data_IF_307258805036
#
_entry.id   IF_307258805036
#
_cell.length_a   1.000
_cell.length_b   1.000
_cell.length_c   1.000
_cell.angle_alpha   90.00
_cell.angle_beta   90.00
_cell.angle_gamma   90.00
#
_symmetry.space_group_name_H-M   'P 1'
#
loop_
_entity.id
_entity.type
_entity.pdbx_description
1 polymer ?
#
# COMPACT_ATOMS: atom_id res chain seq x y z
N UNK A 1 -75.25 -34.31 21.24
CA UNK A 1 -74.68 -33.03 22.26
C UNK A 1 -74.36 -32.15 21.95
N UNK A 2 -74.59 -30.75 21.35
CA UNK A 2 -76.02 -29.85 22.29
C UNK A 2 -74.33 -29.01 23.23
N UNK A 3 -74.82 -27.74 23.18
CA UNK A 3 -74.90 -26.98 22.95
C UNK A 3 -74.25 -25.46 22.78
N UNK A 4 -74.13 -24.43 21.54
CA UNK A 4 -74.90 -23.82 21.14
C UNK A 4 -75.01 -22.13 21.75
N UNK A 5 -74.31 -21.39 21.23
CA UNK A 5 -75.33 -19.84 21.05
C UNK A 5 -76.07 -18.97 22.39
N UNK A 6 -75.14 -17.85 22.54
CA UNK A 6 -75.42 -16.52 22.60
C UNK A 6 -74.23 -15.79 22.78
N UNK A 7 -74.25 -14.37 22.48
CA UNK A 7 -74.77 -13.01 21.88
C UNK A 7 -75.36 -12.15 23.22
N UNK A 8 -74.82 -10.61 23.22
CA UNK A 8 -74.52 -10.06 22.34
C UNK A 8 -74.62 -8.32 22.53
N UNK A 9 -74.29 -7.16 21.64
CA UNK A 9 -74.08 -5.94 21.66
C UNK A 9 -73.81 -5.46 22.55
N UNK A 10 -73.47 -4.13 22.60
CA UNK A 10 -73.69 -3.25 21.89
C UNK A 10 -72.98 -2.20 20.79
N UNK A 11 -73.38 -1.02 19.93
CA UNK A 11 -72.91 0.06 19.54
C UNK A 11 -72.11 0.82 19.84
N UNK A 12 -71.35 2.31 19.21
CA UNK A 12 -71.60 2.72 18.24
C UNK A 12 -70.40 3.09 17.35
N UNK A 13 -70.66 3.54 16.56
CA UNK A 13 -69.73 4.11 14.44
C UNK A 13 -70.14 5.52 14.53
N UNK A 14 -69.51 6.08 13.11
CA UNK A 14 -69.50 7.33 12.62
C UNK A 14 -69.14 8.59 13.03
N UNK A 15 -67.96 9.00 12.53
CA UNK A 15 -67.68 9.26 10.93
C UNK A 15 -67.70 11.03 11.16
N UNK A 16 -66.72 12.11 10.70
CA UNK A 16 -66.94 13.51 9.84
C UNK A 16 -65.86 13.99 10.60
N UNK A 17 -65.19 14.71 8.97
CA UNK A 17 -64.64 15.73 8.92
C UNK A 17 -64.69 16.84 7.69
N UNK A 18 -64.67 17.91 7.17
CA UNK A 18 -63.60 18.67 7.27
C UNK A 18 -63.35 20.04 7.36
N UNK A 19 -62.41 21.05 7.22
CA UNK A 19 -62.11 21.83 6.27
C UNK A 19 -63.06 23.62 7.59
N UNK A 20 -62.03 24.37 6.79
CA UNK A 20 -62.42 25.59 7.70
C UNK A 20 -61.37 26.81 7.80
N UNK A 21 -61.62 28.21 6.92
CA UNK A 21 -60.83 29.22 7.12
C UNK A 21 -61.23 30.61 6.86
N UNK A 22 -60.65 31.89 7.35
CA UNK A 22 -60.79 33.11 7.69
C UNK A 22 -59.43 33.78 8.33
N UNK A 23 -59.14 34.72 8.23
CA UNK A 23 -59.81 36.35 7.85
C UNK A 23 -59.43 36.87 9.28
N UNK A 24 -59.16 38.27 9.16
CA UNK A 24 -58.65 39.70 8.36
C UNK A 24 -57.84 40.47 8.71
N UNK A 25 -57.34 41.36 7.79
CA UNK A 25 -56.85 42.97 8.15
C UNK A 25 -55.91 43.04 9.07
N UNK A 26 -55.51 44.05 9.00
CA UNK A 26 -54.41 45.21 8.46
C UNK A 26 -53.37 45.49 8.39
N UNK A 27 -53.10 47.17 8.39
CA UNK A 27 -53.02 48.14 7.60
C UNK A 27 -51.63 48.78 7.09
N UNK A 28 -51.32 49.45 6.07
CA UNK A 28 -50.58 50.39 5.70
C UNK A 28 -48.99 50.97 6.55
N UNK A 29 -48.69 52.46 5.81
CA UNK A 29 -48.56 53.10 4.90
C UNK A 29 -47.82 53.46 4.02
N UNK A 30 -47.24 54.21 2.45
CA UNK A 30 -46.40 54.74 1.60
C UNK A 30 -45.55 55.78 1.50
N UNK A 31 -44.94 56.42 1.21
CA UNK A 31 -44.62 56.53 -0.53
C UNK A 31 -43.12 55.89 -0.76
N UNK A 32 -42.72 56.11 -1.81
CA UNK A 32 -42.67 57.55 -2.79
C UNK A 32 -41.82 56.69 -4.63
N UNK A 33 -42.24 57.36 -5.54
CA UNK A 33 -41.15 56.85 -6.78
C UNK A 33 -40.60 57.92 -7.27
N UNK A 34 -39.56 57.77 -7.93
CA UNK A 34 -38.68 58.38 -8.76
C UNK A 34 -38.13 57.67 -9.92
N UNK A 35 -37.53 58.24 -11.69
CA UNK A 35 -36.95 57.13 -12.03
C UNK A 35 -37.05 58.00 -13.31
N UNK A 36 -35.61 57.81 -14.03
CA UNK A 36 -34.97 58.86 -15.59
C UNK A 36 -34.09 58.00 -16.02
N UNK A 37 -34.32 58.29 -17.41
CA UNK A 37 -34.05 57.97 -18.70
C UNK A 37 -32.83 57.86 -19.01
N UNK A 38 -32.12 56.63 -19.90
CA UNK A 38 -31.15 56.73 -21.07
C UNK A 38 -30.21 58.01 -20.84
N UNK A 39 -28.93 57.19 -20.73
CA UNK A 39 -27.74 57.30 -21.73
C UNK A 39 -27.01 56.34 -22.35
N UNK A 40 -27.29 57.04 -23.97
CA UNK A 40 -26.61 55.93 -24.79
C UNK A 40 -24.99 56.83 -24.93
N UNK A 41 -24.18 56.28 -25.34
CA UNK A 41 -22.82 56.21 -26.18
C UNK A 41 -21.82 54.86 -26.24
N UNK A 42 -21.62 54.06 -27.15
CA UNK A 42 -21.31 54.13 -28.51
C UNK A 42 -20.38 55.07 -28.75
N UNK A 43 -19.27 54.82 -28.59
CA UNK A 43 -17.54 55.39 -29.42
C UNK A 43 -17.15 53.84 -30.20
N UNK A 44 -16.82 54.31 -31.59
CA UNK A 44 -16.27 53.30 -32.29
C UNK A 44 -15.23 54.17 -32.73
N UNK A 45 -13.99 52.86 -33.94
CA UNK A 45 -12.86 53.67 -34.49
C UNK A 45 -11.53 53.22 -34.11
N UNK A 46 -10.73 51.72 -33.59
CA UNK A 46 -9.91 51.45 -34.89
C UNK A 46 -8.98 52.57 -35.46
N UNK A 47 -7.59 51.39 -35.72
CA UNK A 47 -6.58 51.97 -36.31
C UNK A 47 -5.88 50.67 -36.72
N UNK A 48 -5.25 50.78 -37.94
CA UNK A 48 -4.30 50.05 -38.55
C UNK A 48 -3.31 50.14 -38.48
N UNK A 49 -1.79 49.35 -38.32
CA UNK A 49 -0.61 49.78 -38.55
C UNK A 49 0.61 49.04 -37.80
N UNK A 50 0.45 47.53 -38.48
CA UNK A 50 1.78 46.68 -38.72
C UNK A 50 2.69 46.28 -37.79
N UNK A 51 3.71 45.88 -38.12
CA UNK A 51 4.92 45.39 -37.44
C UNK A 51 4.81 44.16 -36.51
N UNK A 52 5.46 43.27 -36.98
CA UNK A 52 5.21 41.89 -36.22
C UNK A 52 6.51 41.54 -35.39
N UNK A 53 6.83 41.41 -34.05
CA UNK A 53 7.85 41.21 -33.52
C UNK A 53 7.84 39.95 -32.63
N UNK A 54 8.18 38.86 -32.71
CA UNK A 54 8.73 37.45 -32.38
C UNK A 54 9.44 37.78 -30.81
N UNK A 55 9.10 37.53 -29.51
CA UNK A 55 10.00 37.47 -28.78
C UNK A 55 10.70 36.35 -28.61
N UNK A 56 12.05 36.21 -28.73
CA UNK A 56 12.51 35.04 -29.58
C UNK A 56 13.23 33.43 -28.16
N UNK A 57 12.86 32.99 -27.96
CA UNK A 57 13.27 31.59 -26.75
C UNK A 57 14.82 31.58 -26.61
N UNK A 58 14.80 32.13 -25.29
CA UNK A 58 15.91 31.53 -24.87
C UNK A 58 16.45 30.09 -24.53
N UNK A 59 16.88 29.70 -25.47
CA UNK A 59 17.46 27.79 -24.84
C UNK A 59 18.72 28.19 -24.16
N UNK A 60 19.13 27.39 -23.22
CA UNK A 60 20.47 26.90 -22.98
C UNK A 60 21.12 25.47 -23.16
N UNK A 61 22.24 25.95 -24.52
CA UNK A 61 22.50 24.89 -24.50
C UNK A 61 23.61 24.54 -23.39
N UNK A 62 23.54 24.13 -22.26
CA UNK A 62 24.47 23.90 -21.43
C UNK A 62 23.66 22.75 -20.60
N UNK A 63 25.74 21.22 -20.79
CA UNK A 63 25.04 20.00 -19.56
C UNK A 63 25.30 19.93 -18.74
N UNK A 64 24.27 19.79 -17.81
CA UNK A 64 23.78 19.49 -16.62
C UNK A 64 24.94 18.45 -16.23
N UNK A 65 26.25 18.92 -15.88
CA UNK A 65 26.69 17.73 -15.04
C UNK A 65 26.32 17.68 -13.52
N UNK A 66 25.47 16.49 -13.54
CA UNK A 66 25.17 16.25 -11.75
C UNK A 66 26.68 15.91 -10.95
N UNK A 67 26.82 17.26 -10.15
CA UNK A 67 28.00 16.75 -9.07
C UNK A 67 27.80 15.36 -8.45
N UNK A 68 28.64 14.32 -8.48
CA UNK A 68 28.78 13.62 -7.19
C UNK A 68 28.60 14.23 -5.80
N UNK A 69 28.04 13.86 -5.11
CA UNK A 69 27.76 14.26 -3.87
C UNK A 69 28.47 12.95 -2.89
N UNK A 70 29.13 13.65 -2.02
CA UNK A 70 30.23 12.38 -1.23
C UNK A 70 29.87 12.86 0.08
N UNK A 71 28.86 11.26 0.33
CA UNK A 71 28.27 11.05 1.59
C UNK A 71 29.62 10.43 2.43
N UNK A 72 30.35 11.33 2.71
CA UNK A 72 31.40 10.84 3.93
C UNK A 72 30.81 11.49 5.19
N UNK A 73 30.37 10.58 6.29
CA UNK A 73 30.69 10.60 7.46
C UNK A 73 31.10 11.50 8.23
N UNK A 74 29.85 11.56 9.23
CA UNK A 74 30.02 12.42 10.44
C UNK A 74 29.26 11.87 11.70
N UNK A 75 30.39 11.07 12.57
CA UNK A 75 29.77 10.47 13.76
C UNK A 75 30.92 11.00 14.62
N UNK A 76 30.41 11.79 15.88
CA UNK A 76 30.26 11.52 17.28
C UNK A 76 31.63 12.99 17.74
N UNK A 77 31.45 14.04 18.48
CA UNK A 77 32.32 14.54 19.38
C UNK A 77 32.44 14.10 20.40
N UNK A 78 33.80 13.50 20.61
CA UNK A 78 34.46 13.61 22.13
C UNK A 78 36.05 13.36 22.07
N UNK A 79 36.69 13.94 23.30
CA UNK A 79 38.02 15.06 23.54
C UNK A 79 39.14 13.94 23.71
N UNK A 80 40.02 14.49 23.67
CA UNK A 80 41.63 14.47 24.04
C UNK A 80 42.13 15.33 23.16
N UNK A 81 42.79 16.20 24.48
CA UNK A 81 44.20 17.10 24.42
C UNK A 81 45.36 17.64 22.49
N UNK A 82 45.70 18.97 22.55
CA UNK A 82 46.54 19.62 22.99
C UNK A 82 47.47 19.13 21.76
N UNK A 83 47.81 20.78 20.50
CA UNK A 83 48.46 20.71 20.25
C UNK A 83 49.84 20.45 18.90
N UNK A 84 50.31 21.23 18.58
CA UNK A 84 51.66 21.37 16.95
C UNK A 84 51.37 20.67 15.69
N UNK A 85 50.89 22.06 14.92
CA UNK A 85 51.62 22.78 14.34
C UNK A 85 52.25 22.61 13.12
N UNK A 86 51.63 22.26 11.60
CA UNK A 86 52.17 23.17 10.14
C UNK A 86 53.11 22.20 9.76
N UNK A 87 53.02 21.81 8.89
CA UNK A 87 54.09 21.92 7.57
C UNK A 87 53.93 20.87 6.52
N UNK A 88 53.24 21.44 5.01
CA UNK A 88 53.11 20.55 4.10
C UNK A 88 54.43 21.06 2.87
N UNK A 89 54.52 20.64 1.17
CA UNK A 89 53.56 19.64 0.56
C UNK A 89 54.95 18.90 0.20
N UNK A 90 55.00 18.34 -1.18
CA UNK A 90 55.43 18.35 -2.72
C UNK A 90 54.99 16.76 -3.60
N UNK A 91 54.61 16.71 -4.37
CA UNK A 91 54.33 15.77 -5.83
C UNK A 91 54.90 15.32 -5.80
N UNK A 92 53.99 13.60 -6.51
CA UNK A 92 53.98 12.70 -7.80
C UNK A 92 55.03 12.54 -8.63
N UNK A 93 55.48 12.03 -9.42
CA UNK A 93 54.70 10.76 -9.68
C UNK A 93 54.85 9.41 -10.64
N UNK A 94 54.88 8.42 -11.12
CA UNK A 94 55.22 7.70 -12.63
C UNK A 94 56.42 6.54 -11.92
N UNK A 95 56.27 5.53 -12.52
CA UNK A 95 55.84 4.35 -13.06
C UNK A 95 55.94 2.79 -13.30
N UNK A 96 55.38 2.18 -13.08
CA UNK A 96 56.26 0.76 -14.45
C UNK A 96 57.17 -0.20 -13.58
N UNK A 97 56.99 -1.71 -13.99
CA UNK A 97 58.46 -2.27 -13.69
C UNK A 97 58.46 -2.72 -12.69
N UNK A 98 58.88 -3.94 -12.03
CA UNK A 98 58.42 -5.29 -12.42
C UNK A 98 59.62 -7.02 -12.36
N UNK A 99 60.20 -7.03 -11.94
CA UNK A 99 60.96 -8.05 -11.83
C UNK A 99 60.75 -9.68 -10.71
N UNK A 100 60.79 -10.69 -10.93
CA UNK A 100 60.70 -11.42 -10.25
C UNK A 100 62.32 -12.08 -10.18
N UNK A 101 62.99 -12.66 -9.43
CA UNK A 101 63.15 -14.02 -9.24
C UNK A 101 63.79 -14.41 -7.90
N UNK A 102 62.85 -15.95 -8.25
CA UNK A 102 63.24 -16.64 -6.96
C UNK A 102 64.73 -17.26 -6.63
N UNK A 103 65.12 -17.70 -5.83
CA UNK A 103 66.01 -18.68 -5.43
C UNK A 103 65.78 -20.10 -4.13
N UNK A 104 66.49 -21.03 -3.97
CA UNK A 104 66.09 -21.78 -3.52
C UNK A 104 67.19 -22.27 -2.84
N UNK A 105 67.11 -23.02 -1.20
CA UNK A 105 67.79 -23.74 -0.37
C UNK A 105 67.18 -25.15 0.05
N UNK A 106 68.05 -26.24 0.47
CA UNK A 106 67.40 -27.40 0.83
C UNK A 106 67.10 -28.24 1.57
N UNK A 107 66.62 -28.62 2.75
CA UNK A 107 67.16 -30.21 3.54
C UNK A 107 65.68 -30.98 3.69
N UNK A 108 65.92 -32.04 4.04
CA UNK A 108 65.54 -33.57 3.92
C UNK A 108 64.84 -34.54 4.89
N UNK A 109 63.84 -35.33 4.96
CA UNK A 109 63.62 -36.70 5.38
C UNK A 109 62.73 -36.06 6.65
N UNK A 110 61.38 -36.83 7.01
CA UNK A 110 61.51 -38.53 6.51
C UNK A 110 59.77 -38.32 6.75
N UNK A 111 59.21 -39.59 5.52
CA UNK A 111 58.46 -40.68 5.94
C UNK A 111 56.85 -40.36 7.02
N UNK A 112 56.09 -40.99 6.66
CA UNK A 112 55.69 -41.71 5.68
C UNK A 112 53.66 -41.79 5.49
N UNK A 113 53.26 -42.69 4.35
CA UNK A 113 51.64 -43.41 4.98
C UNK A 113 50.98 -42.49 4.83
N UNK A 114 49.65 -42.32 4.53
CA UNK A 114 48.99 -43.26 2.82
C UNK A 114 47.56 -42.67 2.59
N UNK A 115 47.82 -42.80 1.08
CA UNK A 115 46.37 -41.93 0.19
C UNK A 115 45.84 -43.59 -1.09
N UNK A 116 44.40 -43.40 -0.50
CA UNK A 116 43.86 -43.75 -1.84
C UNK A 116 42.62 -43.22 -2.60
N UNK A 117 42.55 -43.25 -3.88
CA UNK A 117 42.11 -43.01 -5.02
C UNK A 117 41.74 -43.90 -5.80
N UNK A 118 40.27 -43.74 -6.18
CA UNK A 118 39.62 -44.49 -7.18
C UNK A 118 40.02 -44.99 -8.44
N UNK A 119 39.11 -46.31 -8.67
CA UNK A 119 39.49 -46.71 -10.22
C UNK A 119 38.34 -46.15 -11.21
N UNK A 120 38.92 -45.97 -12.43
CA UNK A 120 37.97 -46.01 -13.81
C UNK A 120 38.11 -46.70 -14.66
N UNK A 121 36.79 -47.24 -15.30
CA UNK A 121 37.08 -48.43 -16.83
C UNK A 121 36.18 -47.59 -17.50
N UNK A 122 36.83 -47.75 -18.67
CA UNK A 122 35.96 -47.06 -20.16
C UNK A 122 36.08 -47.97 -21.49
N UNK A 123 34.71 -48.27 -21.95
CA UNK A 123 34.67 -48.39 -23.59
C UNK A 123 34.20 -47.98 -24.57
N UNK A 124 34.31 -47.78 -25.45
CA UNK A 124 34.85 -47.07 -26.83
C UNK A 124 32.96 -47.29 -27.69
N UNK A 125 32.66 -45.75 -27.90
CA UNK A 125 32.01 -45.46 -29.21
C UNK A 125 30.33 -46.39 -29.28
N UNK A 126 29.20 -46.42 -30.24
CA UNK A 126 29.15 -45.61 -31.20
C UNK A 126 27.64 -45.21 -31.17
N UNK A 127 27.33 -43.94 -32.24
CA UNK A 127 26.04 -43.47 -32.57
C UNK A 127 25.43 -43.89 -33.68
N UNK A 128 23.97 -43.57 -34.52
CA UNK A 128 23.05 -43.06 -33.71
C UNK A 128 21.54 -43.73 -34.17
N UNK A 129 20.61 -43.30 -33.12
CA UNK A 129 19.08 -43.15 -34.01
C UNK A 129 18.53 -42.03 -32.87
N UNK A 130 17.74 -41.37 -33.62
CA UNK A 130 16.69 -40.50 -32.93
C UNK A 130 15.25 -40.67 -32.94
N UNK A 131 14.95 -40.46 -31.31
CA UNK A 131 13.35 -40.70 -31.12
C UNK A 131 13.12 -39.67 -29.93
N UNK A 132 12.34 -38.24 -30.29
CA UNK A 132 12.30 -36.99 -29.97
C UNK A 132 11.33 -36.74 -28.86
N UNK A 133 11.19 -37.48 -27.91
CA UNK A 133 10.29 -37.85 -26.46
C UNK A 133 10.21 -35.94 -26.03
N UNK A 134 9.04 -35.79 -26.31
CA UNK A 134 8.11 -34.13 -25.92
C UNK A 134 8.18 -33.77 -24.35
N UNK A 135 9.39 -33.55 -23.77
CA UNK A 135 9.91 -33.08 -22.87
C UNK A 135 8.61 -31.53 -22.49
N UNK A 136 7.56 -31.71 -21.58
CA UNK A 136 6.84 -30.90 -21.09
C UNK A 136 7.88 -29.24 -20.62
N UNK A 137 7.43 -28.20 -21.58
CA UNK A 137 7.35 -26.75 -20.91
C UNK A 137 6.87 -26.35 -19.61
N UNK A 138 7.14 -26.56 -18.46
CA UNK A 138 6.54 -26.16 -16.84
C UNK A 138 6.99 -24.34 -17.63
N UNK A 139 6.89 -23.90 -17.81
CA UNK A 139 7.24 -22.58 -17.76
C UNK A 139 7.30 -21.04 -16.43
N UNK A 140 8.42 -20.92 -16.23
CA UNK A 140 9.02 -19.52 -15.99
C UNK A 140 8.32 -18.72 -14.73
N UNK A 141 8.26 -19.59 -13.32
CA UNK A 141 7.93 -18.56 -12.30
C UNK A 141 8.97 -18.45 -11.63
N UNK A 142 9.85 -19.42 -11.35
CA UNK A 142 11.05 -19.48 -10.59
C UNK A 142 11.97 -18.05 -10.72
N UNK A 143 12.14 -17.54 -11.60
CA UNK A 143 12.77 -15.95 -12.06
C UNK A 143 12.41 -14.91 -11.53
N UNK A 144 11.22 -14.93 -10.83
CA UNK A 144 10.45 -13.95 -10.83
C UNK A 144 10.90 -13.30 -9.18
N UNK A 145 10.70 -14.03 -8.10
CA UNK A 145 10.91 -13.99 -6.52
C UNK A 145 11.97 -13.70 -6.12
N UNK A 146 13.03 -14.05 -6.85
CA UNK A 146 14.81 -13.95 -6.69
C UNK A 146 14.86 -12.23 -6.11
N UNK A 147 14.50 -11.56 -6.93
CA UNK A 147 14.67 -9.83 -6.78
C UNK A 147 13.93 -9.42 -5.14
N UNK A 148 12.94 -10.10 -4.68
CA UNK A 148 11.75 -9.68 -3.26
C UNK A 148 12.93 -10.16 -2.23
N UNK A 149 13.04 -11.40 -2.05
CA UNK A 149 14.24 -12.47 -1.27
C UNK A 149 15.53 -11.49 -0.72
N UNK A 150 16.02 -10.82 0.24
CA UNK A 150 17.16 -10.16 0.52
C UNK A 150 17.80 -11.34 1.67
N UNK A 151 19.02 -11.18 1.77
CA UNK A 151 20.14 -12.05 2.42
C UNK A 151 19.68 -12.42 3.96
N UNK A 152 19.27 -10.96 4.55
CA UNK A 152 18.48 -10.73 5.83
C UNK A 152 17.51 -11.86 5.82
N UNK A 153 16.69 -11.80 5.00
CA UNK A 153 15.79 -12.43 5.01
C UNK A 153 16.22 -14.27 4.80
N UNK A 154 16.58 -14.35 4.02
CA UNK A 154 17.21 -15.74 4.08
C UNK A 154 18.10 -16.60 5.65
N UNK A 155 18.84 -15.29 6.12
CA UNK A 155 19.69 -15.72 7.24
C UNK A 155 18.23 -15.47 8.23
N UNK A 156 17.42 -15.05 8.26
CA UNK A 156 16.45 -15.42 9.63
C UNK A 156 15.37 -16.21 9.38
N UNK A 157 14.83 -16.66 7.89
CA UNK A 157 14.62 -18.21 7.57
C UNK A 157 15.18 -19.07 8.04
N UNK A 158 16.23 -19.46 7.55
CA UNK A 158 17.15 -20.78 7.98
C UNK A 158 17.64 -20.75 9.74
N UNK A 159 17.53 -19.52 10.50
CA UNK A 159 17.63 -19.30 11.50
C UNK A 159 16.37 -19.68 12.54
N UNK A 160 15.49 -19.00 12.07
CA UNK A 160 13.81 -19.60 12.35
C UNK A 160 13.58 -21.01 12.43
N UNK A 161 14.00 -21.10 10.99
CA UNK A 161 13.62 -22.69 10.93
C UNK A 161 14.25 -23.92 11.94
N UNK A 162 15.78 -23.66 11.63
CA UNK A 162 16.91 -24.07 12.75
C UNK A 162 16.10 -24.07 14.29
N UNK A 163 15.42 -23.49 14.42
CA UNK A 163 15.07 -23.35 15.90
C UNK A 163 13.59 -23.81 16.21
N UNK A 164 12.56 -23.73 15.35
CA UNK A 164 11.19 -24.59 15.71
C UNK A 164 10.74 -25.83 14.84
N UNK A 165 11.90 -25.82 13.88
CA UNK A 165 11.87 -27.11 12.56
C UNK A 165 10.25 -27.05 12.27
N UNK A 166 9.40 -25.95 12.28
CA UNK A 166 7.90 -25.96 11.65
C UNK A 166 8.10 -24.32 11.32
N UNK A 167 7.39 -24.26 9.51
CA UNK A 167 7.57 -22.99 8.79
C UNK A 167 6.19 -22.52 9.12
N UNK A 168 4.74 -23.14 9.65
CA UNK A 168 4.31 -22.40 10.29
C UNK A 168 4.57 -21.45 11.61
N UNK A 169 5.28 -21.98 12.37
CA UNK A 169 5.67 -21.04 13.49
C UNK A 169 6.59 -20.13 12.75
N UNK A 170 7.40 -19.92 12.07
CA UNK A 170 8.43 -19.09 10.98
C UNK A 170 7.40 -18.32 10.54
N UNK A 171 6.24 -18.44 10.30
CA UNK A 171 5.16 -17.54 9.02
C UNK A 171 4.51 -16.78 9.99
N UNK A 172 4.57 -16.83 11.38
CA UNK A 172 3.93 -16.30 12.41
C UNK A 172 4.60 -15.77 13.39
N UNK A 173 5.59 -16.14 13.50
CA UNK A 173 6.84 -15.57 14.27
C UNK A 173 8.11 -14.26 13.79
N UNK A 174 8.25 -14.83 12.50
CA UNK A 174 9.37 -13.76 11.83
C UNK A 174 8.40 -12.72 11.35
N UNK A 175 9.13 -11.74 11.55
CA UNK A 175 9.04 -10.24 10.46
C UNK A 175 9.68 -9.99 9.96
N UNK A 176 9.89 -10.77 8.06
CA UNK A 176 10.75 -10.63 7.37
C UNK A 176 10.24 -8.92 6.49
N UNK A 177 11.45 -8.58 5.84
CA UNK A 177 11.72 -7.60 5.13
C UNK A 177 10.31 -6.75 4.25
N UNK A 178 9.51 -7.95 3.71
CA UNK A 178 8.36 -7.60 3.33
C UNK A 178 7.29 -9.05 3.32
N UNK A 179 5.67 -8.35 3.66
CA UNK A 179 5.40 -10.13 3.89
C UNK A 179 4.91 -11.03 2.37
N UNK A 180 5.09 -12.12 3.29
CA UNK A 180 5.31 -13.34 2.91
C UNK A 180 4.18 -14.11 3.14
N UNK A 181 3.60 -15.20 2.45
CA UNK A 181 2.62 -16.05 2.51
C UNK A 181 3.19 -17.32 3.06
N UNK A 182 2.86 -18.35 3.85
CA UNK A 182 3.53 -19.52 4.42
C UNK A 182 4.00 -20.63 3.16
N UNK A 183 3.00 -20.35 2.30
CA UNK A 183 3.85 -20.85 0.61
C UNK A 183 4.64 -20.24 -0.26
N UNK A 184 5.29 -19.00 0.30
CA UNK A 184 6.17 -18.17 -0.45
C UNK A 184 7.19 -19.22 0.35
N UNK A 185 7.35 -19.03 1.66
CA UNK A 185 7.77 -19.79 2.70
C UNK A 185 9.10 -21.09 2.85
N UNK A 186 8.13 -21.60 2.08
CA UNK A 186 7.92 -22.77 1.96
C UNK A 186 8.31 -23.25 0.52
N UNK A 187 8.21 -22.36 -0.20
CA UNK A 187 8.71 -22.66 -2.04
C UNK A 187 10.00 -21.94 -1.67
N UNK A 188 10.35 -20.90 -1.14
CA UNK A 188 11.75 -20.73 -0.67
C UNK A 188 12.94 -21.47 0.37
N UNK A 189 12.23 -21.74 1.29
CA UNK A 189 12.99 -23.15 1.94
C UNK A 189 13.41 -24.23 1.37
N UNK A 190 12.27 -24.68 0.33
CA UNK A 190 12.42 -25.88 -0.39
C UNK A 190 13.96 -25.27 -1.56
N UNK A 191 14.08 -23.71 -2.07
CA UNK A 191 14.74 -23.53 -3.18
C UNK A 191 16.44 -23.36 -2.39
N UNK A 192 16.29 -23.20 -1.20
CA UNK A 192 17.77 -22.69 -0.05
C UNK A 192 17.80 -24.39 0.05
N UNK A 193 17.19 -25.16 -0.09
CA UNK A 193 17.81 -26.27 0.33
C UNK A 193 18.18 -27.31 -1.10
N UNK A 194 17.65 -27.30 -1.97
CA UNK A 194 17.49 -27.98 -3.44
C UNK A 194 18.02 -27.81 -4.36
N UNK A 195 18.17 -25.99 -4.57
CA UNK A 195 18.22 -25.10 -5.86
C UNK A 195 19.81 -24.81 -5.31
N UNK A 196 20.95 -25.87 -6.20
CA UNK A 196 22.45 -25.36 -6.17
C UNK A 196 22.43 -23.74 -6.15
N UNK A 197 21.91 -23.39 -7.13
CA UNK A 197 22.59 -22.15 -7.71
C UNK A 197 21.81 -20.85 -6.66
N UNK A 198 20.25 -21.16 -6.44
CA UNK A 198 19.59 -20.06 -5.52
C UNK A 198 21.06 -20.32 -3.95
N UNK A 199 20.60 -21.53 -3.23
CA UNK A 199 21.57 -21.75 -2.31
C UNK A 199 23.01 -21.22 -1.88
N UNK A 200 23.39 -21.54 -3.28
CA UNK A 200 25.48 -20.61 -3.43
C UNK A 200 24.76 -19.23 -3.48
N UNK A 201 23.99 -18.58 -4.13
CA UNK A 201 23.61 -17.04 -4.11
C UNK A 201 23.70 -16.72 -2.94
N UNK A 202 22.69 -17.29 -1.95
CA UNK A 202 22.09 -16.61 -0.80
C UNK A 202 23.23 -16.71 0.07
N UNK A 203 24.06 -18.02 0.27
CA UNK A 203 25.03 -18.48 0.90
C UNK A 203 26.14 -17.39 0.98
N UNK A 204 26.38 -16.94 -0.14
CA UNK A 204 27.39 -15.78 -0.70
C UNK A 204 27.29 -14.43 -0.27
N UNK A 205 26.03 -14.24 -0.01
CA UNK A 205 25.40 -12.80 0.18
C UNK A 205 25.29 -12.84 1.61
N UNK A 206 24.79 -13.72 2.41
CA UNK A 206 24.62 -13.83 3.67
C UNK A 206 26.05 -13.52 4.51
N UNK A 207 26.89 -14.18 3.71
CA UNK A 207 28.31 -14.38 4.15
C UNK A 207 29.14 -12.47 4.25
N UNK A 208 28.07 -11.82 3.30
CA UNK A 208 28.64 -10.69 2.95
C UNK A 208 27.55 -9.54 3.72
N UNK A 209 26.70 -10.07 4.57
CA UNK A 209 26.64 -9.07 6.00
C UNK A 209 27.08 -8.55 6.83
N UNK A 210 26.79 -7.09 7.07
CA UNK A 210 27.81 -6.63 8.17
C UNK A 210 27.51 -7.72 9.77
N UNK A 211 28.79 -7.45 10.63
CA UNK A 211 28.70 -8.44 11.61
C UNK A 211 27.42 -7.63 12.24
N UNK A 212 27.69 -6.82 12.78
CA UNK A 212 26.25 -5.87 13.13
C UNK A 212 25.00 -6.52 12.89
N UNK A 213 24.35 -6.37 11.34
CA UNK A 213 22.98 -7.28 10.85
C UNK A 213 22.92 -8.76 11.52
N UNK A 214 24.33 -9.47 11.44
CA UNK A 214 23.86 -10.53 11.73
C UNK A 214 23.89 -10.83 13.57
N UNK A 215 23.87 -10.21 13.59
CA UNK A 215 23.65 -9.92 15.45
C UNK A 215 22.33 -9.92 15.91
N UNK A 216 22.03 -8.37 14.81
CA UNK A 216 20.76 -8.47 14.85
C UNK A 216 19.54 -9.02 14.27
N UNK A 217 19.85 -9.99 13.79
CA UNK A 217 19.09 -10.97 13.25
C UNK A 217 19.05 -11.90 13.95
N UNK A 218 20.36 -12.72 14.83
CA UNK A 218 20.68 -13.73 15.56
C UNK A 218 19.48 -13.46 16.85
N UNK A 219 19.81 -11.82 17.36
CA UNK A 219 19.00 -11.26 18.98
C UNK A 219 17.42 -11.47 18.86
N UNK A 220 16.85 -11.53 17.10
CA UNK A 220 15.57 -12.02 16.73
C UNK A 220 15.17 -13.23 16.65
N UNK A 221 16.28 -14.11 16.41
CA UNK A 221 15.55 -15.93 16.98
C UNK A 221 14.19 -16.20 17.70
N UNK A 222 13.32 -16.95 17.61
CA UNK A 222 12.63 -17.61 17.82
C UNK A 222 12.96 -18.42 18.92
N UNK A 223 12.10 -18.61 19.84
CA UNK A 223 12.40 -19.43 21.64
C UNK A 223 12.02 -20.52 21.11
N UNK A 224 12.73 -21.86 21.10
CA UNK A 224 12.59 -23.12 20.77
C UNK A 224 11.97 -23.91 22.38
N UNK A 225 11.30 -24.70 22.07
CA UNK A 225 10.31 -25.38 23.11
C UNK A 225 11.93 -26.05 24.15
N UNK A 226 12.55 -25.96 24.27
CA UNK A 226 13.54 -26.41 24.92
C UNK A 226 13.81 -25.68 25.71
N UNK A 227 14.20 -24.16 25.29
CA UNK A 227 14.42 -23.07 25.75
C UNK A 227 13.00 -22.33 26.66
N UNK A 228 11.73 -22.58 26.03
CA UNK A 228 10.55 -22.46 27.01
C UNK A 228 10.33 -23.49 28.13
N UNK A 229 10.70 -24.50 27.89
CA UNK A 229 10.83 -25.96 28.94
C UNK A 229 11.54 -25.19 30.18
N UNK A 230 12.98 -24.18 29.59
CA UNK A 230 13.72 -24.21 30.94
C UNK A 230 13.10 -22.35 31.66
N UNK A 231 12.35 -21.98 31.33
CA UNK A 231 11.88 -20.13 31.43
C UNK A 231 10.92 -20.98 31.90
N UNK A 232 9.73 -21.96 31.90
CA UNK A 232 8.72 -21.94 32.63
C UNK A 232 8.59 -22.60 33.89
N UNK A 233 9.49 -23.39 34.46
CA UNK A 233 10.25 -24.11 35.77
C UNK A 233 10.06 -22.60 36.39
N UNK A 234 10.48 -21.63 35.95
CA UNK A 234 10.72 -19.74 36.90
C UNK A 234 8.99 -19.74 37.44
N UNK A 235 8.77 -20.03 38.89
CA UNK A 235 7.62 -19.97 38.90
C UNK A 235 7.06 -18.75 38.86
N UNK A 236 5.48 -18.36 38.56
CA UNK A 236 5.29 -17.30 37.96
C UNK A 236 5.18 -15.93 39.49
N UNK A 237 5.04 -16.73 40.86
CA UNK A 237 5.29 -15.75 41.89
C UNK A 237 6.52 -15.25 42.57
N UNK A 238 7.11 -15.33 41.38
CA UNK A 238 9.16 -14.95 41.85
C UNK A 238 9.05 -13.75 40.95
N UNK A 239 10.06 -12.94 41.83
CA UNK A 239 9.96 -11.39 41.39
C UNK A 239 11.97 -11.94 40.58
N UNK A 240 12.25 -12.60 39.40
CA UNK A 240 13.18 -12.84 38.93
C UNK A 240 14.43 -11.88 39.02
N UNK A 241 15.55 -11.72 39.68
CA UNK A 241 16.77 -10.58 39.02
C UNK A 241 17.46 -11.12 38.22
N UNK A 242 17.96 -9.97 37.14
CA UNK A 242 18.56 -10.41 36.18
C UNK A 242 19.60 -11.68 36.46
N UNK A 243 20.52 -12.14 37.40
CA UNK A 243 21.34 -12.72 37.94
C UNK A 243 20.50 -14.05 37.70
N UNK A 244 19.67 -14.73 37.65
CA UNK A 244 18.71 -15.87 37.71
C UNK A 244 18.91 -16.55 36.13
N UNK A 245 18.69 -15.23 35.31
CA UNK A 245 18.65 -15.49 33.96
C UNK A 245 19.84 -15.53 33.39
N UNK A 246 21.11 -15.33 34.15
CA UNK A 246 22.60 -15.38 33.74
C UNK A 246 23.40 -16.75 34.49
N UNK A 247 22.37 -16.98 35.22
CA UNK A 247 23.23 -18.10 36.02
C UNK A 247 22.37 -19.01 35.02
N UNK A 248 21.13 -19.20 34.79
CA UNK A 248 19.89 -20.45 33.93
C UNK A 248 21.02 -20.33 32.46
N UNK A 249 21.70 -19.70 31.73
CA UNK A 249 22.16 -19.40 30.39
C UNK A 249 23.76 -20.14 30.89
N UNK A 250 24.53 -20.27 31.77
CA UNK A 250 25.59 -20.70 32.10
C UNK A 250 25.59 -21.98 32.38
N UNK A 251 23.82 -23.03 32.99
CA UNK A 251 23.81 -23.88 33.41
C UNK A 251 23.15 -24.49 31.96
N UNK A 252 22.88 -23.84 30.85
CA UNK A 252 22.34 -24.97 29.77
C UNK A 252 23.02 -24.30 28.53
N UNK A 253 24.27 -23.81 28.12
CA UNK A 253 24.93 -22.95 27.59
C UNK A 253 24.66 -24.22 25.57
N UNK A 254 24.16 -25.28 25.53
CA UNK A 254 23.92 -26.39 24.65
C UNK A 254 22.52 -26.12 23.84
N UNK A 255 21.40 -25.54 25.15
CA UNK A 255 19.70 -25.38 24.74
C UNK A 255 19.26 -24.09 24.84
N UNK A 256 20.12 -23.23 24.73
CA UNK A 256 19.57 -21.14 24.94
C UNK A 256 20.54 -21.23 23.55
N UNK A 257 19.85 -20.32 22.45
CA UNK A 257 20.69 -20.01 21.38
C UNK A 257 21.67 -19.31 21.62
N UNK A 258 22.98 -19.22 21.06
CA UNK A 258 24.21 -18.49 20.92
C UNK A 258 24.41 -16.96 21.51
N UNK A 259 23.24 -16.34 20.77
CA UNK A 259 23.11 -14.61 20.80
C UNK A 259 22.19 -14.68 22.33
N UNK A 260 21.64 -15.56 23.72
CA UNK A 260 20.65 -14.78 24.28
C UNK A 260 21.39 -14.19 24.93
N UNK A 261 20.73 -13.34 25.86
CA UNK A 261 20.70 -12.58 26.84
C UNK A 261 20.16 -12.59 28.27
N UNK A 262 20.56 -12.50 29.23
CA UNK A 262 19.55 -12.33 30.46
C UNK A 262 18.68 -11.27 30.33
N UNK A 263 18.78 -10.03 29.34
CA UNK A 263 17.66 -9.83 29.52
C UNK A 263 16.57 -9.89 28.42
N UNK A 264 17.10 -10.68 27.69
CA UNK A 264 16.05 -11.34 26.16
C UNK A 264 14.98 -12.45 27.28
N UNK A 265 15.94 -13.02 28.00
CA UNK A 265 14.80 -14.52 28.91
C UNK A 265 13.92 -13.86 29.69
N UNK A 266 14.64 -12.37 30.40
CA UNK A 266 13.63 -12.09 31.50
C UNK A 266 12.27 -10.91 30.63
N UNK A 267 12.26 -10.91 29.54
CA UNK A 267 11.41 -10.10 28.45
C UNK A 267 10.19 -11.26 28.24
N UNK A 268 11.41 -12.89 27.57
CA UNK A 268 10.06 -14.03 27.41
C UNK A 268 9.73 -14.69 28.24
N UNK A 269 10.00 -14.30 29.51
CA UNK A 269 9.35 -15.27 30.57
C UNK A 269 8.29 -14.12 31.20
N UNK A 270 8.60 -12.75 30.79
CA UNK A 270 7.56 -12.09 31.06
C UNK A 270 6.08 -12.27 30.38
N UNK A 271 6.86 -12.45 29.34
CA UNK A 271 5.32 -12.59 28.25
C UNK A 271 5.01 -14.07 28.36
N UNK A 272 5.74 -15.42 28.43
CA UNK A 272 4.96 -16.37 28.84
C UNK A 272 4.30 -16.23 30.45
N UNK A 273 4.87 -15.54 31.38
CA UNK A 273 3.47 -15.31 32.75
C UNK A 273 2.05 -14.57 32.15
N UNK A 274 2.49 -13.31 30.94
CA UNK A 274 1.68 -12.56 30.86
C UNK A 274 -0.04 -13.45 30.11
N UNK A 275 0.45 -14.71 29.31
CA UNK A 275 -0.37 -15.55 28.91
C UNK A 275 -0.61 -16.50 29.44
N UNK A 276 -0.04 -16.93 30.76
CA UNK A 276 -0.45 -18.26 31.63
C UNK A 276 0.33 -19.14 30.90
N UNK A 277 1.36 -19.34 30.64
CA UNK A 277 2.34 -20.04 30.09
C UNK A 277 3.75 -20.66 30.80
N UNK A 278 3.74 -20.42 32.25
CA UNK A 278 4.51 -21.36 33.17
C UNK A 278 3.88 -22.03 33.79
N UNK A 279 5.00 -22.99 34.06
CA UNK A 279 3.95 -24.27 34.71
C UNK A 279 3.72 -24.34 36.29
N UNK A 280 3.64 -23.75 36.54
CA UNK A 280 2.89 -23.48 38.04
C UNK A 280 1.80 -22.35 37.53
N UNK A 281 1.37 -21.89 36.15
CA UNK A 281 0.03 -21.33 36.01
C UNK A 281 -1.17 -22.26 35.62
N UNK A 282 -1.87 -22.88 36.54
CA UNK A 282 -2.74 -23.43 35.69
C UNK A 282 -4.06 -22.29 35.87
N UNK A 283 -4.16 -22.47 34.35
CA UNK A 283 -5.88 -22.17 34.05
C UNK A 283 -6.49 -22.53 35.04
N UNK A 284 -7.36 -21.60 35.56
CA UNK A 284 -8.42 -21.86 37.10
C UNK A 284 -9.63 -22.94 36.26
N UNK A 285 -9.61 -23.84 36.68
CA UNK A 285 -10.68 -25.02 36.04
C UNK A 285 -11.88 -24.31 36.45
N UNK A 286 -12.79 -24.11 35.63
CA UNK A 286 -14.01 -23.59 36.05
C UNK A 286 -15.20 -24.10 36.90
N UNK A 287 -15.03 -23.34 37.59
CA UNK A 287 -15.77 -23.57 39.48
C UNK A 287 -17.02 -23.84 39.09
N UNK A 288 -17.79 -25.06 39.55
CA UNK A 288 -18.96 -25.89 39.52
C UNK A 288 -20.06 -25.26 40.30
N UNK A 289 -19.99 -23.58 40.57
CA UNK A 289 -20.71 -23.34 41.41
C UNK A 289 -20.89 -21.90 41.04
N UNK A 290 -21.83 -21.18 41.26
CA UNK A 290 -22.40 -20.12 41.08
C UNK A 290 -22.27 -19.01 39.51
N UNK A 291 -22.87 -19.25 38.71
CA UNK A 291 -23.02 -18.67 37.94
C UNK A 291 -22.44 -17.32 37.07
N UNK A 292 -21.93 -17.68 35.77
CA UNK A 292 -21.78 -16.87 34.75
C UNK A 292 -21.70 -17.80 33.59
N UNK A 293 -22.98 -18.19 32.35
CA UNK A 293 -23.31 -19.10 31.81
C UNK A 293 -22.93 -18.80 30.34
N UNK A 294 -22.88 -17.15 29.88
CA UNK A 294 -22.32 -16.64 28.70
C UNK A 294 -22.23 -15.04 29.19
N UNK A 295 -21.52 -14.47 28.17
CA UNK A 295 -21.04 -13.35 27.93
C UNK A 295 -22.49 -12.43 28.25
N UNK A 296 -23.77 -12.77 27.70
CA UNK A 296 -25.31 -12.10 27.65
C UNK A 296 -25.18 -12.38 29.87
N UNK A 297 -25.13 -13.26 30.22
CA UNK A 297 -25.32 -13.33 32.19
C UNK A 297 -24.31 -12.44 32.25
N UNK A 298 -23.01 -12.53 32.17
CA UNK A 298 -22.65 -11.61 32.72
C UNK A 298 -22.61 -9.90 32.29
N UNK A 299 -23.18 -9.49 30.99
CA UNK A 299 -23.85 -8.26 31.13
C UNK A 299 -24.92 -8.20 31.86
N UNK A 300 -25.70 -9.22 32.25
CA UNK A 300 -27.24 -8.98 33.08
C UNK A 300 -26.73 -8.68 34.50
N UNK A 301 -25.29 -9.13 34.85
CA UNK A 301 -25.06 -8.98 36.59
C UNK A 301 -23.74 -7.61 36.34
N UNK A 302 -23.78 -7.06 35.40
CA UNK A 302 -23.15 -5.64 35.68
C UNK A 302 -24.43 -5.02 35.59
N UNK A 303 -23.61 -3.94 36.61
CA UNK A 303 -25.01 -2.47 36.92
C UNK A 303 -23.78 -1.82 36.53
N UNK A 304 -24.78 -0.93 35.07
CA UNK A 304 -24.49 0.03 34.70
C UNK A 304 -24.69 1.55 35.67
N UNK A 305 -25.39 1.54 36.48
CA UNK A 305 -25.07 2.43 37.94
C UNK A 305 -23.73 2.72 38.13
N UNK A 306 -23.05 1.36 38.81
CA UNK A 306 -21.46 1.09 39.19
C UNK A 306 -20.52 1.41 37.50
N UNK A 307 -21.12 0.89 36.76
CA UNK A 307 -20.22 1.37 35.32
C UNK A 307 -19.91 2.72 35.31
N UNK A 308 -20.39 3.74 35.96
CA UNK A 308 -20.53 5.25 35.43
C UNK A 308 -19.22 5.39 36.64
N UNK A 309 -18.03 5.33 35.96
CA UNK A 309 -16.87 5.57 36.32
C UNK A 309 -17.21 7.19 36.90
N UNK A 310 -16.13 7.36 38.18
CA UNK A 310 -16.60 8.85 38.43
C UNK A 310 -16.03 9.71 37.70
N UNK A 311 -16.72 10.64 37.11
CA UNK A 311 -16.73 11.54 35.66
C UNK A 311 -15.42 12.41 35.68
N UNK A 312 -14.58 11.88 35.03
CA UNK A 312 -12.75 12.17 35.24
C UNK A 312 -12.58 13.68 34.15
N UNK A 313 -12.89 14.29 35.24
CA UNK A 313 -12.98 16.05 34.84
C UNK A 313 -11.28 16.47 34.53
N UNK A 314 -10.45 15.38 34.35
CA UNK A 314 -8.82 15.82 33.99
C UNK A 314 -9.27 15.03 32.23
N UNK A 315 -10.13 14.08 32.03
CA UNK A 315 -9.78 13.26 30.50
C UNK A 315 -10.89 13.99 30.02
N UNK A 316 -11.94 14.34 30.65
CA UNK A 316 -13.04 15.19 29.71
C UNK A 316 -12.17 16.91 29.45
N UNK A 317 -10.93 17.20 30.38
CA UNK A 317 -10.80 18.45 29.96
C UNK A 317 -9.53 18.69 29.14
N UNK A 318 -8.74 17.51 28.95
CA UNK A 318 -7.91 16.46 27.41
C UNK A 318 -8.66 16.33 26.66
N UNK A 319 -9.86 16.20 26.36
CA UNK A 319 -10.58 15.93 25.18
C UNK A 319 -11.53 17.08 24.91
N UNK A 320 -11.76 18.13 25.47
CA UNK A 320 -11.98 19.80 25.27
C UNK A 320 -11.16 19.94 24.69
N UNK A 321 -9.78 20.00 25.12
CA UNK A 321 -8.79 20.58 24.47
C UNK A 321 -8.45 20.10 23.23
N UNK A 322 -8.20 18.95 23.23
CA UNK A 322 -8.14 18.20 21.72
C UNK A 322 -9.33 18.32 20.34
N UNK A 323 -10.24 18.68 21.37
CA UNK A 323 -11.10 19.36 20.24
C UNK A 323 -11.03 20.39 19.61
N UNK A 324 -11.01 21.26 20.87
CA UNK A 324 -10.99 22.38 20.64
C UNK A 324 -9.06 23.12 19.26
N UNK A 325 -8.85 21.80 19.90
CA UNK A 325 -7.10 22.50 18.72
C UNK A 325 -7.51 21.61 16.98
N UNK A 326 -8.36 20.61 17.24
CA UNK A 326 -8.85 19.82 15.99
C UNK A 326 -9.70 20.76 15.10
N UNK A 327 -10.70 21.85 15.80
CA UNK A 327 -11.54 22.31 15.29
C UNK A 327 -10.61 23.53 14.79
N UNK A 328 -9.51 24.16 15.70
CA UNK A 328 -8.70 25.31 14.89
C UNK A 328 -7.81 24.76 13.70
N UNK A 329 -7.33 23.69 14.08
CA UNK A 329 -6.16 22.57 12.47
C UNK A 329 -7.42 22.90 11.33
N UNK A 330 -8.74 22.65 11.64
CA UNK A 330 -9.58 22.26 10.40
C UNK A 330 -10.16 23.97 9.88
N UNK A 331 -10.35 24.30 10.85
CA UNK A 331 -10.72 25.52 10.16
C UNK A 331 -9.33 26.19 9.76
N UNK A 332 -8.29 26.28 9.73
CA UNK A 332 -6.97 26.78 9.29
C UNK A 332 -6.50 26.32 8.13
N UNK A 333 -7.57 24.71 8.18
CA UNK A 333 -6.95 24.22 6.83
C UNK A 333 -8.19 24.28 5.48
N UNK A 334 -9.09 25.02 5.80
CA UNK A 334 -10.62 25.29 5.36
C UNK A 334 -10.01 26.96 5.00
N UNK A 335 -9.09 27.83 5.96
CA UNK A 335 -8.76 28.88 5.22
C UNK A 335 -7.98 28.74 3.95
N UNK A 336 -6.78 27.52 4.53
CA UNK A 336 -5.67 27.35 3.65
C UNK A 336 -5.89 26.97 2.14
N UNK A 337 -6.90 25.99 1.99
CA UNK A 337 -7.29 25.43 0.86
C UNK A 337 -7.75 26.21 -0.51
N UNK A 338 -8.55 27.80 -0.60
CA UNK A 338 -8.43 28.82 -1.37
C UNK A 338 -7.05 28.95 -1.89
N UNK A 339 -6.10 28.91 -0.81
CA UNK A 339 -5.08 29.76 -1.39
C UNK A 339 -3.83 28.44 -1.86
N UNK A 340 -4.10 27.12 -1.95
CA UNK A 340 -3.79 26.05 -2.82
C UNK A 340 -3.95 25.62 -3.75
N UNK A 341 -5.71 26.15 -3.99
CA UNK A 341 -6.39 26.11 -5.10
C UNK A 341 -5.87 26.64 -6.20
N UNK A 342 -5.38 28.00 -6.16
CA UNK A 342 -4.88 29.39 -6.56
C UNK A 342 -3.71 28.61 -6.86
N UNK A 343 -2.76 28.28 -6.41
CA UNK A 343 -1.27 27.94 -6.16
C UNK A 343 -1.29 26.57 -7.74
N UNK A 344 -2.25 25.61 -7.07
CA UNK A 344 -2.24 24.52 -8.43
C UNK A 344 -3.21 24.91 -9.57
N UNK A 345 -3.89 25.96 -9.38
CA UNK A 345 -4.83 26.49 -10.63
C UNK A 345 -3.65 27.26 -11.82
N UNK A 346 -2.29 27.80 -10.76
CA UNK A 346 -1.71 28.74 -11.45
C UNK A 346 -0.22 27.60 -12.13
N UNK A 347 -0.07 26.67 -11.75
CA UNK A 347 0.76 25.89 -11.95
C UNK A 347 0.39 24.74 -13.26
N UNK A 348 -1.34 24.18 -13.45
CA UNK A 348 -1.58 23.47 -13.78
C UNK A 348 -2.84 24.07 -15.08
N UNK A 349 -3.12 25.05 -14.63
CA UNK A 349 -4.27 25.85 -15.71
C UNK A 349 -5.30 25.38 -16.37
N UNK A 350 -6.09 24.47 -14.80
CA UNK A 350 -6.91 23.75 -14.84
C UNK A 350 -8.70 24.52 -14.73
N UNK A 351 -8.45 25.52 -14.47
CA UNK A 351 -10.15 26.33 -14.27
C UNK A 351 -10.64 26.65 -15.85
N UNK A 352 -10.47 25.79 -16.79
CA UNK A 352 -12.45 25.89 -17.21
C UNK A 352 -13.05 25.89 -17.01
N UNK A 353 -14.38 26.41 -17.21
CA UNK A 353 -15.50 25.92 -16.01
C UNK A 353 -15.63 24.42 -16.52
N UNK A 354 -15.83 23.30 -15.65
CA UNK A 354 -15.62 21.86 -16.16
C UNK A 354 -16.36 21.07 -17.37
N UNK A 355 -17.29 21.71 -17.20
CA UNK A 355 -17.94 21.44 -18.87
C UNK A 355 -18.57 22.93 -19.42
N UNK A 356 -18.96 23.05 -20.34
CA UNK A 356 -20.05 23.50 -21.14
C UNK A 356 -21.29 23.51 -21.50
N UNK A 357 -22.46 24.21 -21.49
CA UNK A 357 -23.82 23.52 -21.97
C UNK A 357 -24.38 22.64 -23.08
N UNK A 358 -22.91 22.31 -23.77
CA UNK A 358 -23.22 21.23 -24.71
C UNK A 358 -21.96 19.98 -24.34
N UNK A 359 -21.62 19.84 -22.92
CA UNK A 359 -20.59 18.99 -22.55
C UNK A 359 -21.28 17.88 -21.90
N UNK A 360 -21.46 16.77 -22.12
CA UNK A 360 -22.29 15.45 -21.41
C UNK A 360 -21.35 14.81 -20.35
N UNK A 361 -20.15 14.71 -20.33
CA UNK A 361 -18.85 14.31 -19.41
C UNK A 361 -17.48 15.10 -20.07
N UNK A 362 -16.55 14.53 -19.68
CA UNK A 362 -14.86 14.37 -20.02
C UNK A 362 -14.33 13.69 -19.05
N UNK A 363 -13.27 12.72 -20.11
CA UNK A 363 -12.08 11.98 -20.04
C UNK A 363 -10.97 12.74 -19.70
N UNK A 364 -10.45 12.64 -18.29
CA UNK A 364 -9.21 13.95 -17.65
C UNK A 364 -8.22 12.77 -17.69
N UNK A 365 -7.41 12.99 -18.79
CA UNK A 365 -5.66 12.15 -18.32
C UNK A 365 -5.09 13.13 -17.78
N UNK A 366 -3.77 13.11 -17.57
CA UNK A 366 -2.51 13.45 -17.39
C UNK A 366 -2.12 14.55 -18.36
N UNK A 367 -1.82 14.42 -19.46
CA UNK A 367 -1.59 14.77 -21.00
C UNK A 367 -2.98 16.01 -21.25
N UNK A 368 -3.87 15.24 -21.71
CA UNK A 368 -5.37 15.79 -22.71
C UNK A 368 -6.58 15.01 -21.60
N UNK A 369 -7.38 16.23 -21.73
CA UNK A 369 -9.10 16.45 -21.62
C UNK A 369 -9.36 16.15 -22.97
N UNK A 370 -10.43 15.09 -22.63
CA UNK A 370 -10.97 14.76 -23.98
C UNK A 370 -12.43 15.69 -23.48
N UNK A 371 -13.72 16.10 -24.33
CA UNK A 371 -15.18 16.59 -23.63
C UNK A 371 -15.52 15.83 -25.10
N UNK A 372 -16.77 14.79 -24.25
CA UNK A 372 -17.91 14.34 -24.55
C UNK A 372 -19.31 15.13 -24.89
N UNK A 373 -19.06 15.43 -26.08
CA UNK A 373 -20.44 16.12 -26.63
C UNK A 373 -21.64 15.51 -26.81
N UNK A 374 -20.78 13.99 -27.85
CA UNK A 374 -21.59 13.53 -28.25
C UNK A 374 -22.26 12.14 -27.71
N UNK A 375 -23.71 11.69 -27.38
CA UNK A 375 -24.37 10.77 -26.52
C UNK A 375 -23.23 9.58 -27.04
N UNK A 376 -22.68 9.24 -28.27
CA UNK A 376 -21.67 8.14 -28.11
C UNK A 376 -20.26 8.52 -28.65
N UNK A 377 -18.94 8.28 -27.79
CA UNK A 377 -17.52 8.10 -28.39
C UNK A 377 -16.84 6.87 -28.43
N UNK A 378 -16.02 6.80 -29.48
CA UNK A 378 -14.98 5.64 -29.42
C UNK A 378 -13.95 6.27 -28.70
N UNK A 379 -13.25 5.29 -28.37
CA UNK A 379 -11.90 5.52 -27.69
C UNK A 379 -10.49 4.29 -27.96
N UNK A 380 -9.33 4.95 -28.73
CA UNK A 380 -8.30 4.12 -28.83
C UNK A 380 -7.68 4.60 -29.25
N UNK A 381 -6.57 4.24 -30.35
CA UNK A 381 -5.24 4.42 -31.08
C UNK A 381 -5.39 4.93 -32.54
N UNK A 382 -5.83 6.02 -32.92
CA UNK A 382 -6.06 6.58 -34.09
C UNK A 382 -4.98 5.83 -35.06
N UNK A 383 -5.25 5.96 -36.86
CA UNK A 383 -4.49 5.56 -37.43
C UNK A 383 -5.26 6.43 -39.16
N UNK A 384 -4.17 6.72 -40.09
CA UNK A 384 -4.83 7.24 -41.10
C UNK A 384 -6.63 6.52 -41.45
N UNK A 385 -6.55 5.29 -41.50
CA UNK A 385 -7.87 4.70 -42.20
C UNK A 385 -8.62 4.09 -40.93
N UNK A 386 -8.31 4.57 -39.94
CA UNK A 386 -9.43 4.99 -38.40
C UNK A 386 -9.82 5.83 -38.04
N UNK A 387 -10.57 6.60 -37.86
CA UNK A 387 -10.90 7.71 -37.04
C UNK A 387 -11.38 7.46 -35.69
N UNK A 388 -11.57 8.02 -34.67
CA UNK A 388 -11.41 7.89 -33.24
C UNK A 388 -12.04 8.82 -32.38
N UNK A 389 -12.55 9.52 -31.71
CA UNK A 389 -12.88 10.72 -31.24
C UNK A 389 -12.02 10.70 -30.24
N UNK A 390 -11.78 9.68 -29.62
CA UNK A 390 -10.97 10.17 -28.10
C UNK A 390 -9.02 9.21 -28.57
N UNK A 391 -8.11 9.72 -29.34
CA UNK A 391 -7.00 9.07 -29.18
C UNK A 391 -6.11 8.95 -28.33
N UNK A 392 -5.83 7.95 -27.54
CA UNK A 392 -5.28 7.73 -26.30
C UNK A 392 -3.93 7.39 -26.75
N UNK A 393 -3.31 7.99 -28.09
CA UNK A 393 -1.83 8.27 -28.48
C UNK A 393 -1.24 9.79 -28.03
N UNK A 394 -2.64 10.51 -27.97
CA UNK A 394 -1.80 11.55 -27.25
C UNK A 394 -1.61 11.93 -25.50
N UNK A 395 -1.76 10.97 -25.00
CA UNK A 395 -1.68 10.87 -24.08
C UNK A 395 -0.33 9.54 -23.60
N UNK A 396 0.36 8.86 -24.37
CA UNK A 396 1.33 8.45 -23.62
C UNK A 396 1.49 7.12 -25.01
N UNK A 397 2.11 5.87 -24.32
CA UNK A 397 2.97 5.00 -25.46
C UNK A 397 1.75 3.89 -25.58
N UNK A 398 0.79 4.33 -26.80
CA UNK A 398 -0.74 3.61 -27.14
C UNK A 398 0.28 2.63 -28.46
N UNK A 399 1.16 2.09 -28.14
CA UNK A 399 1.53 1.05 -29.12
C UNK A 399 0.78 -0.15 -28.58
N UNK A 400 0.68 -0.55 -27.40
CA UNK A 400 -0.40 -1.44 -26.31
C UNK A 400 -2.12 -1.52 -26.64
N UNK A 401 -2.63 -0.64 -27.23
CA UNK A 401 -3.72 0.32 -27.63
C UNK A 401 -4.01 -0.59 -28.81
N UNK A 402 -5.97 -0.74 -28.52
CA UNK A 402 -6.46 -1.20 -29.90
C UNK A 402 -6.76 0.42 -30.73
N UNK A 403 -7.04 -0.20 -31.99
CA UNK A 403 -7.52 0.64 -33.36
C UNK A 403 -9.48 0.96 -32.94
N UNK A 404 -9.83 0.24 -31.96
CA UNK A 404 -10.95 0.92 -31.26
C UNK A 404 -10.69 -0.23 -29.86
N UNK A 405 -10.69 0.98 -28.86
CA UNK A 405 -10.50 0.05 -27.72
C UNK A 405 -11.66 -0.11 -26.81
N UNK A 406 -12.59 0.95 -27.24
CA UNK A 406 -13.59 0.69 -26.52
C UNK A 406 -14.79 1.75 -27.12
N UNK A 407 -16.22 2.18 -26.37
CA UNK A 407 -17.04 3.14 -27.10
C UNK A 407 -17.69 3.45 -25.41
N UNK A 408 -17.70 4.68 -25.33
CA UNK A 408 -18.54 5.14 -24.04
C UNK A 408 -19.89 5.97 -24.61
N UNK A 409 -20.97 5.36 -24.24
CA UNK A 409 -22.39 5.93 -24.37
C UNK A 409 -23.16 6.04 -23.51
N UNK A 410 -23.98 6.86 -23.49
CA UNK A 410 -25.07 7.76 -22.56
C UNK A 410 -26.27 7.20 -23.18
N UNK A 411 -26.76 6.42 -22.04
CA UNK A 411 -28.28 5.99 -21.88
C UNK A 411 -29.33 7.12 -21.77
N UNK A 412 -30.76 6.70 -22.72
CA UNK A 412 -31.67 7.74 -22.10
C UNK A 412 -32.28 7.67 -20.87
N UNK A 413 -31.40 6.87 -19.76
CA UNK A 413 -31.60 6.75 -18.33
C UNK A 413 -30.79 7.98 -17.88
N UNK A 414 -29.85 8.93 -18.52
CA UNK A 414 -29.04 9.74 -17.89
C UNK A 414 -27.49 8.74 -17.05
N UNK A 415 -27.72 7.77 -17.32
CA UNK A 415 -26.49 6.68 -17.45
C UNK A 415 -25.18 6.59 -18.68
N UNK A 416 -23.81 6.49 -17.91
CA UNK A 416 -23.01 6.29 -18.91
C UNK A 416 -22.12 5.06 -18.52
N UNK A 417 -22.42 3.99 -19.72
CA UNK A 417 -21.66 2.68 -19.91
C UNK A 417 -20.40 2.82 -20.87
N UNK A 418 -19.33 2.01 -20.47
CA UNK A 418 -18.13 1.77 -21.55
C UNK A 418 -18.49 0.59 -22.01
N UNK A 419 -18.07 0.04 -23.58
CA UNK A 419 -17.78 -0.97 -23.53
C UNK A 419 -16.60 -1.22 -23.81
N UNK A 420 -16.03 -2.45 -23.80
CA UNK A 420 -14.80 -3.10 -24.45
C UNK A 420 -15.07 -3.65 -25.55
N UNK A 421 -14.42 -3.28 -26.58
CA UNK A 421 -13.84 -3.54 -28.16
C UNK A 421 -12.60 -4.04 -28.37
N UNK A 422 -11.55 -3.72 -27.55
CA UNK A 422 -9.96 -3.91 -27.60
C UNK A 422 -9.78 -5.41 -27.02
N UNK A 423 -8.62 -5.44 -27.38
CA UNK A 423 -7.82 -7.05 -27.39
C UNK A 423 -7.67 -6.97 -25.84
N UNK A 424 -7.35 -5.65 -25.07
CA UNK A 424 -6.91 -5.45 -23.74
C UNK A 424 -7.84 -5.08 -22.96
N UNK A 425 -7.76 -5.59 -21.10
CA UNK A 425 -8.59 -5.13 -20.44
C UNK A 425 -9.00 -3.94 -20.06
N UNK A 426 -10.05 -2.89 -20.51
CA UNK A 426 -10.24 -1.81 -19.70
C UNK A 426 -10.36 -1.89 -17.99
N UNK A 427 -9.63 -1.29 -17.13
CA UNK A 427 -10.09 -1.23 -15.65
C UNK A 427 -10.93 -0.46 -15.41
N UNK A 428 -11.52 -0.30 -14.66
CA UNK A 428 -12.59 0.67 -13.74
C UNK A 428 -12.85 0.70 -12.23
N UNK A 429 -12.56 1.44 -11.87
CA UNK A 429 -11.89 1.44 -10.42
C UNK A 429 -11.10 0.06 -9.78
N UNK A 430 -10.04 -0.22 -10.43
CA UNK A 430 -9.56 -1.56 -10.07
C UNK A 430 -10.14 -2.77 -10.46
N UNK A 431 -11.42 -2.77 -11.58
CA UNK A 431 -12.10 -3.70 -11.95
C UNK A 431 -11.94 -4.41 -13.70
N UNK A 432 -11.66 -5.24 -14.02
CA UNK A 432 -11.17 -5.41 -15.65
C UNK A 432 -12.12 -5.79 -16.44
N UNK A 433 -12.59 -4.90 -17.29
CA UNK A 433 -13.72 -5.09 -18.13
C UNK A 433 -13.16 -5.78 -19.49
N UNK A 434 -13.05 -6.91 -19.52
CA UNK A 434 -12.69 -8.14 -20.49
C UNK A 434 -13.10 -7.27 -22.07
N UNK A 435 -12.97 -8.00 -23.39
CA UNK A 435 -13.42 -7.51 -24.53
C UNK A 435 -14.73 -8.29 -24.56
N UNK A 436 -15.48 -7.37 -25.33
CA UNK A 436 -17.02 -7.72 -25.44
C UNK A 436 -18.09 -7.49 -24.27
N UNK A 437 -17.41 -6.98 -22.97
CA UNK A 437 -17.66 -6.87 -22.40
C UNK A 437 -18.17 -5.08 -21.58
N UNK A 438 -19.29 -4.95 -20.88
CA UNK A 438 -19.92 -3.66 -20.46
C UNK A 438 -19.84 -3.39 -18.93
N UNK A 439 -19.15 -2.18 -18.66
CA UNK A 439 -19.80 -1.85 -16.92
C UNK A 439 -20.45 -0.09 -17.06
N UNK A 440 -20.93 0.06 -15.79
CA UNK A 440 -21.43 1.64 -15.94
C UNK A 440 -20.29 2.20 -15.31
N UNK A 441 -20.27 3.67 -15.89
CA UNK A 441 -19.04 4.54 -15.24
C UNK A 441 -20.11 5.01 -14.44
N UNK A 442 -19.25 5.76 -13.29
CA UNK A 442 -19.85 6.89 -12.37
C UNK A 442 -19.76 7.84 -12.59
N UNK A 443 -19.59 9.16 -11.77
CA UNK A 443 -18.45 10.24 -11.85
C UNK A 443 -17.16 10.24 -10.72
N UNK A 444 -16.61 10.63 -11.38
CA UNK A 444 -14.98 10.74 -10.70
C UNK A 444 -14.34 8.92 -10.67
N UNK A 445 -15.32 7.88 -11.95
CA UNK A 445 -14.48 6.85 -12.02
C UNK A 445 -13.33 6.37 -12.56
N UNK A 446 -12.07 5.71 -12.48
CA UNK A 446 -11.14 5.94 -12.62
C UNK A 446 -10.72 5.11 -14.02
N UNK A 447 -10.35 5.29 -15.12
CA UNK A 447 -10.34 4.26 -15.74
C UNK A 447 -8.79 4.29 -16.63
N UNK A 448 -8.51 2.97 -16.49
CA UNK A 448 -7.12 2.64 -16.82
C UNK A 448 -7.08 1.40 -17.87
N UNK A 449 -6.34 2.26 -18.95
CA UNK A 449 -6.28 1.47 -20.59
C UNK A 449 -4.37 1.33 -20.89
N UNK A 450 -4.42 0.10 -20.75
CA UNK A 450 -2.80 -0.61 -20.85
C UNK A 450 -1.33 0.47 -20.29
N UNK A 451 -1.68 1.11 -19.07
CA UNK A 451 -0.85 2.09 -18.20
C UNK A 451 -1.26 3.21 -17.99
N UNK A 452 -2.15 3.76 -19.34
CA UNK A 452 -2.30 5.32 -18.81
C UNK A 452 -4.00 4.87 -18.53
N UNK A 453 -4.29 6.56 -17.35
CA UNK A 453 -4.73 6.46 -16.55
C UNK A 453 -5.66 7.86 -16.58
N UNK A 454 -7.22 7.82 -16.47
CA UNK A 454 -8.14 8.86 -16.73
C UNK A 454 -8.98 8.73 -15.76
N UNK A 455 -9.43 10.08 -15.35
CA UNK A 455 -10.51 10.04 -14.61
C UNK A 455 -12.59 10.30 -15.25
N UNK A 456 -13.08 9.78 -15.17
CA UNK A 456 -14.23 10.02 -16.24
C UNK A 456 -14.70 11.22 -15.15
N UNK A 457 -15.38 12.34 -15.63
CA UNK A 457 -16.11 13.15 -14.63
C UNK A 457 -17.36 13.07 -15.67
N UNK A 458 -18.39 13.77 -15.10
CA UNK A 458 -19.36 13.57 -15.88
C UNK A 458 -20.38 15.34 -15.33
N UNK A 459 -21.01 15.53 -16.50
CA UNK A 459 -21.64 16.65 -15.94
C UNK A 459 -23.03 16.99 -15.15
N UNK A 460 -23.70 16.85 -14.08
CA UNK A 460 -24.55 15.96 -13.38
C UNK A 460 -25.46 17.12 -13.42
N UNK A 461 -25.34 18.60 -13.86
CA UNK A 461 -26.42 19.40 -14.03
C UNK A 461 -27.27 19.12 -15.62
N UNK A 462 -26.44 19.05 -16.89
CA UNK A 462 -26.78 19.12 -17.83
C UNK A 462 -27.85 17.51 -17.75
N UNK A 463 -27.15 16.35 -17.20
CA UNK A 463 -27.80 15.21 -17.34
C UNK A 463 -28.64 14.96 -16.53
N UNK A 464 -28.81 15.87 -15.58
CA UNK A 464 -30.18 15.93 -14.25
C UNK A 464 -31.39 16.46 -15.33
N UNK A 465 -30.90 17.72 -16.22
CA UNK A 465 -31.86 17.93 -17.29
C UNK A 465 -32.46 17.45 -18.12
N UNK A 466 -31.27 16.32 -18.94
CA UNK A 466 -31.63 15.31 -19.40
C UNK A 466 -32.43 14.18 -19.08
N UNK A 467 -32.34 13.94 -17.79
CA UNK A 467 -33.18 12.69 -17.11
C UNK A 467 -34.68 13.70 -17.09
N UNK A 468 -34.80 14.76 -16.47
CA UNK A 468 -35.93 15.07 -16.43
C UNK A 468 -37.16 15.40 -17.70
N UNK A 469 -35.83 15.60 -18.71
CA UNK A 469 -36.79 15.30 -20.22
C UNK A 469 -37.31 14.30 -20.44
N UNK A 470 -36.35 13.36 -20.50
CA UNK A 470 -36.75 11.78 -20.91
C UNK A 470 -37.55 10.88 -19.74
N UNK A 471 -37.81 11.81 -18.45
CA UNK A 471 -39.02 11.53 -17.65
C UNK A 471 -40.36 11.73 -18.14
N UNK A 472 -40.52 13.11 -18.70
CA UNK A 472 -41.47 13.93 -19.69
C UNK A 472 -41.76 12.79 -20.46
N UNK A 473 -40.84 12.25 -21.66
CA UNK A 473 -41.34 11.98 -23.23
C UNK A 473 -41.65 10.60 -22.69
N UNK A 474 -41.34 9.94 -21.55
CA UNK A 474 -42.36 8.75 -20.97
C UNK A 474 -43.45 8.58 -20.00
N UNK A 475 -44.02 9.48 -20.22
CA UNK A 475 -45.17 10.07 -19.90
C UNK A 475 -46.48 10.36 -20.93
N UNK A 476 -46.05 10.33 -22.01
CA UNK A 476 -47.15 10.62 -23.33
C UNK A 476 -46.97 9.44 -23.75
#
# INVERSE_FOLDING_TARGET
>A
MEKDIRAGAAAASVVGAPMGAAGTQSRSEDEESTGMKDIKRTATQAFVGGGGVVPNRRSSSRSIKRKKFDDELVESSLAKSSSRVKGPPVIEPIRCSGSEPSSNEKKKMSKSSTALTPPLTMVITHPPIAKRVKKSKQPLQITKDLGRWKSTDDLLLINAVLQTTDLTSVHLGVKFSCRFTLREIQERWYSLLYDPVISKLAWQAMRQLHPEAIAAIQSKALFSQAEEALLAKIASSSQPKLEVFQELLSKHPSVFYPSRTPKSLLVHWQLLKQYYLLEDQSVQPFPKGDQVLNFSDAEQLVDDAKLKESRDEVLEHELMISDRHQKKEIRQLEQELPRWQVLVDSITGMNSPDFDNQTLAALRGRMVRYLMRSREITLGRATKDKQIDVDLSLEGPAWKISRKQGIIKLKNNGDFFIANEGRRPIYIDGRPVLSGNKWKLNNNSVVEIAGLRFVFLINQELISLIKAEAAKMNQQ
#
